data_IF_033516602708
#
_entry.id   IF_033516602708
#
_cell.length_a   1.000
_cell.length_b   1.000
_cell.length_c   1.000
_cell.angle_alpha   90.00
_cell.angle_beta   90.00
_cell.angle_gamma   90.00
#
_symmetry.space_group_name_H-M   'P 1'
#
loop_
_entity.id
_entity.type
_entity.pdbx_description
1 polymer ?
#
# COMPACT_ATOMS: atom_id res chain seq x y z
N UNK A 1 28.98 -2.22 40.68
CA UNK A 1 27.89 -2.46 40.17
C UNK A 1 27.33 -1.30 39.09
N UNK A 2 27.68 -0.24 39.03
CA UNK A 2 27.28 0.95 37.91
C UNK A 2 27.16 0.61 36.28
N UNK A 3 28.59 -0.32 35.94
CA UNK A 3 28.46 -0.60 34.72
C UNK A 3 27.23 -1.46 33.98
N UNK A 4 27.20 -2.37 34.74
CA UNK A 4 26.03 -3.69 34.58
C UNK A 4 24.65 -2.83 34.35
N UNK A 5 24.25 -2.11 35.07
CA UNK A 5 23.39 -1.51 35.23
C UNK A 5 23.07 -0.35 33.91
N UNK A 6 23.72 -0.11 33.29
CA UNK A 6 24.16 1.07 32.42
C UNK A 6 24.10 0.51 30.76
N UNK A 7 25.11 -1.08 31.37
CA UNK A 7 24.66 -2.12 29.87
C UNK A 7 23.15 -2.50 29.52
N UNK A 8 22.88 -3.22 30.61
CA UNK A 8 21.78 -3.99 30.74
C UNK A 8 20.42 -2.31 30.36
N UNK A 9 20.62 -1.42 30.61
CA UNK A 9 19.43 -0.54 30.21
C UNK A 9 19.90 0.28 28.43
N UNK A 10 20.86 0.09 28.28
CA UNK A 10 21.32 0.26 27.18
C UNK A 10 20.51 -1.00 26.02
N UNK A 11 20.80 -2.54 26.41
CA UNK A 11 20.50 -3.12 25.65
C UNK A 11 18.63 -3.10 25.28
N UNK A 12 17.92 -3.02 27.10
CA UNK A 12 16.62 -2.61 27.10
C UNK A 12 15.97 -1.71 25.81
N UNK A 13 16.38 -0.70 25.81
CA UNK A 13 16.28 0.34 24.83
C UNK A 13 16.30 0.28 23.44
N UNK A 14 17.71 -0.17 22.82
CA UNK A 14 17.89 -1.39 21.89
C UNK A 14 16.50 -2.15 21.48
N UNK A 15 16.40 -3.07 22.22
CA UNK A 15 15.26 -4.00 22.19
C UNK A 15 13.99 -3.53 22.09
N UNK A 16 13.82 -2.29 22.76
CA UNK A 16 12.37 -1.98 22.42
C UNK A 16 12.26 -0.77 20.91
N UNK A 17 13.67 -0.14 20.45
CA UNK A 17 13.78 0.39 19.63
C UNK A 17 13.39 -0.83 17.73
N UNK A 18 14.12 -1.83 18.35
CA UNK A 18 14.38 -3.23 17.60
C UNK A 18 12.73 -3.33 17.38
N UNK A 19 11.65 -3.37 18.24
CA UNK A 19 10.45 -4.31 18.23
C UNK A 19 9.68 -3.10 17.46
N UNK A 20 10.01 -1.72 17.88
CA UNK A 20 8.90 -0.73 17.32
C UNK A 20 9.05 -0.64 16.01
N UNK A 21 10.47 -0.64 15.86
CA UNK A 21 10.74 -0.85 13.89
C UNK A 21 10.08 -1.83 13.00
N UNK A 22 10.12 -3.31 13.85
CA UNK A 22 9.54 -4.27 13.01
C UNK A 22 7.97 -4.20 13.08
N UNK A 23 7.26 -3.45 14.29
CA UNK A 23 5.95 -3.62 14.14
C UNK A 23 5.67 -2.37 12.79
N UNK A 24 6.19 -1.04 12.78
CA UNK A 24 6.28 -0.06 11.93
C UNK A 24 6.33 -0.87 10.03
N UNK A 25 7.42 -2.08 10.37
CA UNK A 25 7.73 -2.68 9.30
C UNK A 25 6.07 -2.98 8.73
N UNK A 26 5.92 -3.89 9.93
CA UNK A 26 4.68 -4.93 9.47
C UNK A 26 3.26 -4.19 8.89
N UNK A 27 3.31 -3.33 10.13
CA UNK A 27 2.14 -1.73 9.68
C UNK A 27 2.04 -1.59 8.35
N UNK A 28 3.38 -1.02 7.53
CA UNK A 28 3.64 -0.11 6.55
C UNK A 28 3.54 -1.75 5.04
N UNK A 29 3.79 -2.86 5.39
CA UNK A 29 3.37 -3.85 4.85
C UNK A 29 1.58 -4.27 4.40
N UNK A 30 1.24 -3.94 5.55
CA UNK A 30 -0.53 -4.06 5.50
C UNK A 30 -1.53 -3.06 4.56
N UNK A 31 -0.49 -1.92 5.44
CA UNK A 31 -1.04 -0.40 4.38
C UNK A 31 -0.67 -0.81 3.21
N UNK A 32 0.33 -1.17 2.25
CA UNK A 32 0.81 -1.33 1.26
C UNK A 32 0.07 -2.53 0.23
N UNK A 33 -0.20 -3.52 1.07
CA UNK A 33 -1.56 -5.04 0.82
C UNK A 33 -2.67 -4.22 0.67
N UNK A 34 -3.36 -3.87 1.29
CA UNK A 34 -4.75 -2.98 1.29
C UNK A 34 -4.72 -1.88 0.19
N UNK A 35 -3.79 -1.05 -0.17
CA UNK A 35 -3.91 -0.28 -1.66
C UNK A 35 -3.61 -1.03 -2.95
N UNK A 36 -2.97 -1.82 -2.58
CA UNK A 36 -3.16 -2.72 -3.86
C UNK A 36 -4.35 -3.50 -3.95
N UNK A 37 -5.16 -4.23 -2.91
CA UNK A 37 -6.18 -4.30 -3.04
C UNK A 37 -7.46 -3.13 -3.53
N UNK A 38 -7.27 -2.23 -3.35
CA UNK A 38 -8.01 -1.18 -3.70
C UNK A 38 -7.90 -1.10 -5.29
N UNK A 39 -6.57 -0.75 -5.69
CA UNK A 39 -6.37 -0.69 -6.66
C UNK A 39 -6.71 -1.81 -7.85
N UNK A 40 -6.31 -3.11 -7.44
CA UNK A 40 -7.45 -4.44 -8.51
C UNK A 40 -8.55 -4.09 -8.74
N UNK A 41 -9.40 -3.85 -7.48
CA UNK A 41 -10.53 -3.44 -7.17
C UNK A 41 -11.37 -2.39 -8.04
N UNK A 42 -10.78 -1.41 -7.69
CA UNK A 42 -11.01 -0.59 -8.45
C UNK A 42 -10.89 -0.67 -10.41
N UNK A 43 -9.55 -1.44 -11.01
CA UNK A 43 -10.30 -2.00 -12.12
C UNK A 43 -10.75 -2.73 -12.21
N UNK A 44 -11.39 -3.95 -11.43
CA UNK A 44 -12.18 -4.89 -12.05
C UNK A 44 -13.66 -4.00 -12.01
N UNK A 45 -14.25 -3.55 -11.02
CA UNK A 45 -15.45 -2.81 -11.32
C UNK A 45 -15.47 -1.80 -12.83
N UNK A 46 -14.23 -0.46 -12.80
CA UNK A 46 -13.96 -0.07 -14.01
C UNK A 46 -13.88 -1.14 -15.27
N UNK A 47 -13.63 -2.21 -15.53
CA UNK A 47 -13.38 -2.96 -16.35
C UNK A 47 -14.85 -3.80 -17.20
N UNK A 48 -15.49 -3.70 -16.78
CA UNK A 48 -17.64 -3.46 -17.22
C UNK A 48 -16.85 -2.76 -18.18
N UNK A 49 -16.78 -1.45 -18.01
CA UNK A 49 -16.97 -0.17 -18.95
C UNK A 49 -15.65 -0.36 -20.34
N UNK A 50 -15.27 -1.27 -19.98
CA UNK A 50 -14.20 -1.49 -21.40
C UNK A 50 -14.38 -2.43 -21.89
N UNK A 51 -15.18 -3.09 -21.71
CA UNK A 51 -16.04 -4.47 -22.13
C UNK A 51 -15.56 -5.94 -21.63
N UNK A 52 -14.64 -5.92 -20.98
CA UNK A 52 -14.15 -6.65 -20.33
C UNK A 52 -15.87 -7.30 -19.33
N UNK A 53 -16.07 -8.72 -19.30
CA UNK A 53 -17.25 -9.25 -18.12
C UNK A 53 -17.09 -9.23 -16.89
N UNK A 54 -17.29 -7.98 -16.22
CA UNK A 54 -16.71 -8.00 -15.00
C UNK A 54 -18.33 -6.76 -13.92
N UNK A 55 -18.30 -7.31 -13.11
CA UNK A 55 -18.89 -7.24 -12.07
C UNK A 55 -20.80 -6.62 -12.41
N UNK A 56 -22.10 -7.08 -11.97
CA UNK A 56 -23.14 -6.74 -12.86
C UNK A 56 -23.29 -5.08 -12.95
N UNK A 57 -23.51 -3.79 -13.81
CA UNK A 57 -23.59 -2.60 -14.00
C UNK A 57 -23.95 -2.15 -12.77
N UNK A 58 -25.81 -2.65 -12.30
CA UNK A 58 -26.05 -2.51 -11.02
C UNK A 58 -25.59 -2.21 -10.09
N UNK A 59 -24.12 -3.36 -9.82
CA UNK A 59 -23.62 -3.27 -8.72
C UNK A 59 -22.52 -2.37 -8.48
N UNK A 60 -21.76 -1.92 -10.15
CA UNK A 60 -21.03 -0.91 -10.39
C UNK A 60 -21.54 0.30 -9.80
N UNK A 61 -22.87 0.99 -10.37
CA UNK A 61 -23.55 2.05 -10.14
C UNK A 61 -24.03 2.26 -8.60
N UNK A 62 -23.80 1.18 -8.13
CA UNK A 62 -24.13 1.39 -6.67
C UNK A 62 -23.15 1.81 -5.86
N UNK A 63 -22.04 1.42 -6.37
CA UNK A 63 -20.27 1.12 -5.53
C UNK A 63 -19.81 2.76 -5.74
N UNK A 64 -20.13 3.02 -7.01
CA UNK A 64 -19.48 4.51 -7.63
C UNK A 64 -19.54 5.81 -6.36
N UNK A 65 -20.76 5.60 -6.33
CA UNK A 65 -20.04 6.81 -4.84
C UNK A 65 -19.30 6.83 -3.88
N UNK A 66 -18.84 5.34 -3.56
CA UNK A 66 -17.63 4.99 -2.82
C UNK A 66 -16.26 5.11 -3.70
N UNK A 67 -16.40 5.22 -4.63
CA UNK A 67 -15.04 5.34 -5.33
C UNK A 67 -14.40 6.75 -5.88
N UNK A 68 -15.15 7.54 -5.73
CA UNK A 68 -14.45 8.70 -5.77
C UNK A 68 -12.79 9.05 -5.84
N UNK A 69 -12.62 8.47 -4.59
CA UNK A 69 -10.90 8.58 -4.40
C UNK A 69 -10.06 7.52 -5.11
N UNK A 70 -10.86 6.27 -5.86
CA UNK A 70 -9.96 5.75 -6.08
C UNK A 70 -9.75 6.24 -7.62
N UNK A 71 -10.69 6.66 -8.04
CA UNK A 71 -11.05 7.26 -9.67
C UNK A 71 -9.81 7.83 -10.17
N UNK A 72 -9.87 8.95 -8.69
CA UNK A 72 -8.95 10.11 -8.63
C UNK A 72 -7.65 9.56 -8.90
N UNK A 73 -7.10 8.86 -7.81
CA UNK A 73 -6.00 8.11 -7.71
C UNK A 73 -5.77 7.46 -8.82
N UNK A 74 -6.57 6.48 -9.69
CA UNK A 74 -6.18 6.24 -11.01
C UNK A 74 -6.20 7.23 -12.04
N UNK A 75 -6.87 8.19 -12.13
CA UNK A 75 -6.27 8.89 -13.16
C UNK A 75 -4.92 9.74 -12.87
N UNK A 76 -4.55 10.02 -11.28
CA UNK A 76 -3.05 10.39 -11.27
C UNK A 76 -2.45 9.54 -11.48
N UNK A 77 -2.25 8.21 -11.42
CA UNK A 77 -1.03 7.30 -11.83
C UNK A 77 -1.35 7.09 -13.12
N UNK A 78 -2.43 7.33 -13.70
CA UNK A 78 -2.36 6.97 -15.75
C UNK A 78 -1.49 8.06 -15.94
N UNK A 79 -1.54 9.41 -15.31
CA UNK A 79 -0.89 10.30 -16.01
C UNK A 79 0.78 10.09 -15.38
N UNK A 80 0.68 9.24 -15.08
CA UNK A 80 2.48 9.01 -14.28
C UNK A 80 3.26 7.58 -14.99
N UNK A 81 1.88 7.30 -15.95
CA UNK A 81 2.75 5.88 -16.46
C UNK A 81 3.31 6.38 -17.81
N UNK A 82 4.42 7.38 -17.62
CA UNK A 82 5.68 7.84 -18.46
C UNK A 82 6.88 6.85 -18.14
N UNK A 83 6.91 6.40 -16.95
CA UNK A 83 7.82 5.87 -16.38
C UNK A 83 7.36 4.52 -15.23
N UNK A 84 6.45 3.37 -16.01
CA UNK A 84 6.21 2.43 -15.27
C UNK A 84 7.05 1.54 -14.39
N UNK A 85 7.98 1.55 -14.97
CA UNK A 85 8.92 0.51 -14.91
C UNK A 85 9.65 1.35 -13.95
N UNK A 86 10.43 2.55 -13.70
CA UNK A 86 10.97 2.74 -12.68
C UNK A 86 10.06 3.02 -11.58
N UNK A 87 8.68 3.35 -11.51
CA UNK A 87 8.03 3.42 -9.94
C UNK A 87 8.26 1.67 -9.33
N UNK A 88 8.18 0.15 -10.06
CA UNK A 88 8.19 -0.71 -10.08
C UNK A 88 9.73 -0.99 -9.98
N UNK A 89 11.04 -0.36 -10.49
CA UNK A 89 12.16 -1.02 -10.14
C UNK A 89 12.95 -0.17 -9.04
N UNK A 90 11.81 0.58 -8.53
CA UNK A 90 12.29 2.20 -7.36
C UNK A 90 11.25 0.83 -5.97
N UNK A 91 10.29 0.47 -6.06
CA UNK A 91 9.98 -0.50 -5.45
C UNK A 91 10.59 -1.88 -4.75
N UNK A 92 12.06 -2.33 -5.82
CA UNK A 92 12.27 -3.34 -5.45
C UNK A 92 13.63 -2.89 -5.20
N UNK A 93 14.22 -2.07 -5.03
CA UNK A 93 15.07 -0.65 -4.57
C UNK A 93 16.12 -1.96 -5.73
N UNK A 94 15.68 -1.75 -7.05
CA UNK A 94 16.58 -2.33 -8.14
C UNK A 94 16.98 -1.23 -8.44
N UNK A 95 17.73 -0.37 -8.67
CA UNK A 95 18.94 0.94 -8.93
C UNK A 95 19.85 0.45 -9.02
#
# INVERSE_FOLDING_TARGET
MNFLKRTLKNVLYFFKGFVHGFRENAISYIEMEERELENIFSLLLMASFIGIPSPPTTLVIRLLPYMVKEIIIMQSKSRRLDDPLGEVAGMFEIG
#
